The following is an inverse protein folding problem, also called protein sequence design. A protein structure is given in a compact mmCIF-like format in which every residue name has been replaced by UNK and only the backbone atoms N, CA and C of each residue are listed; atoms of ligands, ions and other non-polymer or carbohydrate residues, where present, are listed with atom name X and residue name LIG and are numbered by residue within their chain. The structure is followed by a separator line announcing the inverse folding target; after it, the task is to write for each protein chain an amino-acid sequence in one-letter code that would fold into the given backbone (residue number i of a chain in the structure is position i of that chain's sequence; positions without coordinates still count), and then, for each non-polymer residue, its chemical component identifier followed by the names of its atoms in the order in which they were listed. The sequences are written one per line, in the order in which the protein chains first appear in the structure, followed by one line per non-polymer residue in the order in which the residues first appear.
data_IF_504148115804
#
_entry.id   IF_504148115804
#
_cell.length_a   1.000
_cell.length_b   1.000
_cell.length_c   1.000
_cell.angle_alpha   90.00
_cell.angle_beta   90.00
_cell.angle_gamma   90.00
#
_symmetry.space_group_name_H-M   'P 1'
#
loop_
_entity.id
_entity.type
_entity.pdbx_description
1 polymer ?
#
# COMPACT_ATOMS: atom_id res chain seq x y z
N UNK A 1 -13.23 -56.08 8.54
CA UNK A 1 -13.01 -56.43 6.89
C UNK A 1 -11.77 -55.42 6.40
N UNK A 2 -11.15 -56.54 5.53
CA UNK A 2 -10.10 -55.40 4.79
C UNK A 2 -10.58 -54.99 3.66
N UNK A 3 -9.97 -53.29 3.48
CA UNK A 3 -10.53 -52.99 2.39
C UNK A 3 -9.01 -53.24 1.61
N UNK A 4 -9.76 -53.63 -0.11
CA UNK A 4 -8.83 -54.15 -0.83
C UNK A 4 -7.34 -53.10 -1.36
N UNK A 5 -6.05 -53.58 -1.30
CA UNK A 5 -5.09 -52.79 -1.55
C UNK A 5 -5.27 -52.07 -2.89
N UNK A 6 -5.88 -52.77 -4.02
CA UNK A 6 -6.85 -52.17 -4.71
C UNK A 6 -7.34 -51.00 -4.99
N UNK A 7 -8.36 -50.65 -3.89
CA UNK A 7 -9.06 -49.77 -3.99
C UNK A 7 -8.39 -48.51 -3.33
N UNK A 8 -7.26 -48.81 -2.39
CA UNK A 8 -6.66 -47.42 -1.75
C UNK A 8 -5.79 -47.34 -2.98
N UNK A 9 -4.97 -47.95 -3.36
CA UNK A 9 -4.11 -47.48 -5.02
C UNK A 9 -5.20 -46.86 -5.71
N UNK A 10 -6.45 -47.15 -6.19
CA UNK A 10 -7.14 -46.53 -7.25
C UNK A 10 -8.02 -45.19 -6.48
N UNK A 11 -7.98 -44.64 -5.26
CA UNK A 11 -8.32 -43.80 -5.10
C UNK A 11 -7.05 -42.74 -4.55
N UNK A 12 -5.69 -43.40 -4.40
CA UNK A 12 -4.07 -42.56 -4.24
C UNK A 12 -4.52 -42.23 -5.35
N UNK A 13 -4.47 -42.97 -6.92
CA UNK A 13 -4.56 -42.07 -8.31
C UNK A 13 -5.81 -41.20 -8.24
N UNK A 14 -6.45 -41.41 -7.57
CA UNK A 14 -7.62 -40.11 -7.93
C UNK A 14 -7.45 -39.45 -6.86
N UNK A 15 -6.57 -38.89 -6.02
CA UNK A 15 -6.75 -37.65 -5.43
C UNK A 15 -4.68 -37.11 -5.99
N UNK A 16 -4.38 -37.95 -6.49
CA UNK A 16 -3.14 -37.50 -7.86
C UNK A 16 -3.41 -36.71 -8.60
N UNK A 17 -4.43 -37.13 -9.16
CA UNK A 17 -5.08 -36.63 -10.52
C UNK A 17 -5.76 -35.32 -10.19
N UNK A 18 -6.72 -35.42 -8.83
CA UNK A 18 -7.35 -33.75 -8.81
C UNK A 18 -6.05 -33.05 -8.35
N UNK A 19 -5.11 -33.52 -7.72
CA UNK A 19 -4.07 -32.16 -7.15
C UNK A 19 -3.29 -32.13 -8.27
N UNK A 20 -3.12 -32.84 -9.68
CA UNK A 20 -2.38 -32.42 -10.88
C UNK A 20 -3.79 -31.48 -12.27
N UNK A 21 -4.88 -31.27 -11.40
CA UNK A 21 -5.92 -30.75 -11.90
C UNK A 21 -5.69 -29.40 -11.47
N UNK A 22 -5.80 -29.21 -9.67
CA UNK A 22 -5.71 -28.26 -9.15
C UNK A 22 -4.57 -27.23 -9.57
N UNK A 23 -3.02 -28.28 -9.93
CA UNK A 23 -2.22 -27.86 -9.84
C UNK A 23 -1.80 -27.24 -11.72
N UNK A 24 -2.70 -27.45 -12.39
CA UNK A 24 -2.60 -26.63 -13.76
C UNK A 24 -3.72 -25.89 -13.88
N UNK A 25 -4.88 -25.86 -12.56
CA UNK A 25 -6.13 -24.68 -12.81
C UNK A 25 -5.08 -23.50 -12.28
N UNK A 26 -4.39 -24.12 -11.11
CA UNK A 26 -3.88 -22.80 -10.21
C UNK A 26 -2.48 -22.05 -11.44
N UNK A 27 -1.80 -22.43 -12.00
CA UNK A 27 -1.19 -21.96 -12.73
C UNK A 27 -1.28 -21.12 -13.63
N UNK A 28 -2.91 -22.06 -14.33
CA UNK A 28 -3.77 -21.07 -15.88
C UNK A 28 -3.98 -19.54 -14.86
N UNK A 29 -4.37 -20.00 -13.53
CA UNK A 29 -5.34 -18.56 -12.91
C UNK A 29 -3.79 -17.30 -12.32
N UNK A 30 -2.58 -17.90 -12.38
CA UNK A 30 -1.08 -16.98 -11.87
C UNK A 30 -0.78 -16.57 -13.06
N UNK A 31 -0.85 -17.21 -14.40
CA UNK A 31 -0.84 -16.84 -15.56
C UNK A 31 -1.58 -15.70 -15.92
N UNK A 32 -2.42 -16.20 -15.67
CA UNK A 32 -3.81 -14.69 -15.77
C UNK A 32 -3.60 -13.55 -15.63
N UNK A 33 -3.17 -13.75 -14.38
CA UNK A 33 -2.76 -12.47 -13.33
C UNK A 33 -1.77 -12.44 -13.31
N UNK A 34 -0.50 -12.43 -13.88
CA UNK A 34 0.75 -12.52 -14.91
C UNK A 34 0.14 -11.30 -15.73
N UNK A 35 -0.73 -11.80 -16.63
CA UNK A 35 -0.84 -10.62 -17.89
C UNK A 35 -2.04 -9.73 -17.92
N UNK A 36 -2.60 -9.95 -16.61
CA UNK A 36 -3.23 -8.74 -16.34
C UNK A 36 -2.59 -8.33 -15.20
N UNK A 37 -1.52 -7.86 -14.74
CA UNK A 37 -0.42 -7.25 -13.94
C UNK A 37 0.33 -6.24 -15.37
N UNK A 38 1.21 -7.44 -16.01
CA UNK A 38 1.27 -6.58 -17.56
C UNK A 38 0.94 -5.81 -18.23
N UNK A 39 -0.87 -6.47 -18.29
CA UNK A 39 -1.46 -5.24 -19.09
C UNK A 39 -1.53 -3.71 -18.62
N UNK A 40 -1.87 -4.08 -16.63
CA UNK A 40 -1.93 -2.80 -16.45
C UNK A 40 -0.55 -1.93 -15.99
N UNK A 41 0.33 -2.52 -15.83
CA UNK A 41 2.02 -2.01 -16.53
C UNK A 41 2.21 -1.48 -17.76
N UNK A 42 1.40 -1.89 -18.64
CA UNK A 42 1.46 -2.22 -20.06
C UNK A 42 0.34 -0.57 -20.33
N UNK A 43 -0.30 -0.01 -19.50
CA UNK A 43 -1.14 0.82 -20.02
C UNK A 43 -1.02 2.10 -20.95
N UNK A 44 -1.91 3.01 -21.45
CA UNK A 44 -2.13 3.14 -22.91
C UNK A 44 -1.28 4.40 -22.83
N UNK A 45 -0.25 4.81 -21.57
CA UNK A 45 0.50 5.89 -21.62
C UNK A 45 1.92 5.50 -20.77
N UNK A 46 2.35 4.45 -22.14
CA UNK A 46 4.09 4.19 -21.98
C UNK A 46 4.69 4.31 -22.60
N UNK A 47 4.94 5.22 -23.41
CA UNK A 47 6.12 4.69 -24.36
C UNK A 47 7.36 5.05 -24.08
N UNK A 48 7.90 3.70 -23.93
CA UNK A 48 9.05 3.37 -22.54
C UNK A 48 9.59 2.84 -23.40
N UNK A 49 11.10 2.60 -24.59
CA UNK A 49 11.51 1.48 -24.70
C UNK A 49 12.40 0.85 -23.79
N UNK A 50 11.61 -0.67 -23.79
CA UNK A 50 12.47 -1.83 -23.36
C UNK A 50 13.40 -2.59 -24.28
N UNK A 51 14.51 -2.55 -24.41
CA UNK A 51 15.38 -3.23 -25.66
C UNK A 51 15.40 -5.33 -25.10
N UNK A 52 14.91 -5.78 -25.78
CA UNK A 52 14.80 -7.08 -25.54
C UNK A 52 15.23 -8.01 -26.61
N UNK A 53 16.43 -8.19 -27.12
CA UNK A 53 16.89 -8.38 -28.36
C UNK A 53 17.10 -10.06 -28.07
N UNK A 54 16.43 -11.14 -29.19
CA UNK A 54 16.54 -12.42 -29.77
C UNK A 54 16.98 -12.81 -31.17
N UNK A 55 17.59 -12.97 -30.99
CA UNK A 55 18.31 -13.40 -33.05
C UNK A 55 16.97 -14.47 -33.46
N UNK A 56 16.74 -13.77 -34.73
CA UNK A 56 16.59 -15.10 -35.49
C UNK A 56 16.18 -14.51 -37.21
N UNK A 57 17.50 -14.95 -37.09
CA UNK A 57 17.71 -15.29 -39.21
C UNK A 57 17.54 -15.80 -39.45
N UNK A 58 16.77 -15.93 -40.49
CA UNK A 58 16.19 -16.93 -42.19
C UNK A 58 15.66 -16.00 -43.16
N UNK A 59 15.88 -16.12 -44.32
CA UNK A 59 15.49 -15.48 -45.57
C UNK A 59 13.92 -15.02 -45.42
N UNK A 60 13.68 -14.00 -46.49
CA UNK A 60 14.27 -13.56 -47.48
C UNK A 60 13.24 -13.34 -49.02
N UNK A 61 13.89 -12.29 -49.59
CA UNK A 61 13.31 -12.21 -51.24
C UNK A 61 12.11 -11.56 -51.41
N UNK A 62 11.91 -10.33 -51.62
CA UNK A 62 10.74 -9.84 -52.79
C UNK A 62 9.17 -9.20 -52.79
N UNK A 63 9.28 -8.17 -52.46
CA UNK A 63 8.35 -7.39 -53.02
C UNK A 63 7.46 -8.00 -54.32
N UNK A 64 6.49 -8.04 -54.60
CA UNK A 64 5.74 -7.49 -56.21
C UNK A 64 4.48 -6.84 -55.67
N UNK A 65 3.83 -5.53 -56.23
CA UNK A 65 3.20 -4.73 -56.13
C UNK A 65 1.90 -4.94 -57.03
N UNK A 66 0.46 -4.38 -56.47
CA UNK A 66 0.02 -3.88 -57.96
C UNK A 66 -0.89 -5.14 -58.52
N UNK A 67 -2.54 -5.46 -57.76
CA UNK A 67 -3.70 -5.29 -58.04
C UNK A 67 -4.50 -5.90 -57.60
N UNK A 68 -5.23 -4.82 -56.67
CA UNK A 68 -6.68 -5.75 -56.03
C UNK A 68 -7.29 -4.22 -55.84
N UNK A 69 -7.55 -3.37 -56.35
CA UNK A 69 -8.44 -2.36 -55.96
C UNK A 69 -10.19 -2.67 -55.88
N UNK A 70 -11.06 -2.21 -54.83
CA UNK A 70 -12.28 -2.24 -54.62
C UNK A 70 -13.27 -3.01 -53.81
N UNK A 71 -12.79 -3.17 -52.77
CA UNK A 71 -14.28 -3.66 -52.06
C UNK A 71 -14.75 -3.13 -50.76
N UNK A 72 -15.59 -2.37 -50.74
CA UNK A 72 -16.29 -1.68 -49.67
C UNK A 72 -15.78 -2.07 -47.92
N UNK A 73 -15.19 -1.35 -47.24
CA UNK A 73 -16.70 -0.48 -46.84
C UNK A 73 -16.04 0.85 -45.59
N UNK A 74 -16.78 2.24 -45.83
CA UNK A 74 -16.68 2.97 -44.26
C UNK A 74 -16.88 1.63 -43.15
N UNK A 75 -15.98 1.81 -41.68
CA UNK A 75 -16.13 0.80 -40.71
C UNK A 75 -14.69 1.00 -39.76
N UNK A 76 -13.61 1.14 -40.07
CA UNK A 76 -12.49 1.45 -39.53
C UNK A 76 -12.12 3.19 -39.20
N UNK A 77 -13.57 4.12 -38.96
CA UNK A 77 -12.89 5.22 -38.76
C UNK A 77 -13.88 5.29 -37.78
N UNK A 78 -14.77 4.83 -37.18
CA UNK A 78 -15.77 5.01 -35.74
C UNK A 78 -15.03 4.14 -34.79
N UNK A 79 -14.64 2.91 -34.35
CA UNK A 79 -13.95 2.29 -33.33
C UNK A 79 -12.92 3.02 -32.65
N UNK A 80 -11.79 4.23 -33.31
CA UNK A 80 -10.96 4.94 -33.05
C UNK A 80 -11.34 5.86 -32.36
N UNK A 81 -12.99 6.38 -32.04
CA UNK A 81 -13.44 7.44 -31.34
C UNK A 81 -13.48 7.12 -29.69
N UNK A 82 -13.52 5.94 -28.93
CA UNK A 82 -14.43 5.28 -27.73
C UNK A 82 -13.56 5.48 -26.64
N UNK A 83 -12.25 5.83 -27.11
CA UNK A 83 -11.46 5.98 -25.92
C UNK A 83 -10.88 7.15 -25.26
N UNK A 84 -11.17 8.11 -25.69
CA UNK A 84 -11.25 9.48 -24.97
C UNK A 84 -12.44 9.85 -23.97
N UNK A 85 -12.53 8.91 -23.47
CA UNK A 85 -13.52 9.25 -22.09
C UNK A 85 -13.06 10.09 -20.93
N UNK A 86 -13.50 10.90 -20.25
CA UNK A 86 -13.23 12.02 -19.57
C UNK A 86 -12.84 10.76 -18.24
N UNK A 87 -11.73 11.54 -17.11
CA UNK A 87 -11.10 10.75 -16.39
C UNK A 87 -12.51 10.80 -15.13
N UNK A 88 -13.35 11.72 -15.32
CA UNK A 88 -14.21 11.54 -14.34
C UNK A 88 -14.85 10.14 -15.00
N UNK A 89 -15.90 9.91 -16.06
CA UNK A 89 -16.19 8.84 -16.62
C UNK A 89 -15.62 7.58 -16.09
N UNK A 90 -14.10 7.22 -16.42
CA UNK A 90 -13.53 6.37 -15.80
C UNK A 90 -13.56 6.12 -14.67
N UNK A 91 -13.97 7.36 -13.84
CA UNK A 91 -14.10 7.03 -12.27
C UNK A 91 -15.36 6.54 -12.06
N UNK A 92 -16.28 6.65 -12.38
CA UNK A 92 -18.11 6.53 -12.54
C UNK A 92 -17.71 4.78 -12.93
N UNK A 93 -17.44 4.90 -14.00
CA UNK A 93 -17.30 3.26 -14.34
C UNK A 93 -16.99 2.44 -13.37
N UNK A 94 -15.29 2.88 -13.01
CA UNK A 94 -14.81 1.44 -11.87
C UNK A 94 -15.70 1.87 -10.26
N UNK A 95 -16.30 2.89 -10.09
CA UNK A 95 -16.98 2.73 -8.72
C UNK A 95 -18.69 1.88 -9.50
N UNK A 96 -19.32 1.92 -10.63
CA UNK A 96 -20.16 1.07 -10.66
C UNK A 96 -19.48 -0.57 -10.51
N UNK A 97 -18.31 -0.79 -11.71
CA UNK A 97 -17.96 -1.89 -11.60
C UNK A 97 -17.55 -2.44 -9.95
N UNK A 98 -17.42 -1.82 -9.25
CA UNK A 98 -16.88 -2.36 -7.67
C UNK A 98 -18.11 -2.13 -6.96
N UNK A 99 -19.43 -1.63 -7.82
CA UNK A 99 -20.84 -1.70 -6.78
C UNK A 99 -21.43 -2.98 -7.48
N UNK A 100 -21.39 -3.20 -8.68
CA UNK A 100 -21.77 -4.62 -9.35
C UNK A 100 -20.93 -5.91 -8.51
N UNK A 101 -19.59 -5.92 -8.35
CA UNK A 101 -18.51 -6.69 -7.62
C UNK A 101 -19.30 -6.90 -5.81
N UNK A 102 -19.56 -6.07 -5.78
CA UNK A 102 -20.10 -6.40 -4.27
C UNK A 102 -21.45 -6.91 -4.39
N UNK A 103 -22.35 -6.38 -4.98
CA UNK A 103 -23.61 -7.02 -5.20
C UNK A 103 -23.28 -8.23 -5.67
N UNK A 104 -22.53 -9.14 -6.66
CA UNK A 104 -21.85 -10.42 -6.95
C UNK A 104 -21.09 -11.10 -5.54
N UNK A 105 -20.70 -10.61 -4.78
CA UNK A 105 -20.18 -10.82 -3.54
C UNK A 105 -21.03 -11.45 -2.33
N UNK A 106 -22.12 -10.64 -2.31
CA UNK A 106 -23.35 -10.76 -1.19
C UNK A 106 -24.25 -11.60 -2.10
N UNK A 107 -24.95 -11.96 -3.00
CA UNK A 107 -25.47 -12.88 -3.92
C UNK A 107 -24.42 -14.10 -4.02
N UNK A 108 -23.38 -14.16 -3.72
CA UNK A 108 -22.45 -15.58 -3.73
C UNK A 108 -22.68 -15.66 -2.36
N UNK A 109 -22.67 -14.83 -1.05
CA UNK A 109 -22.79 -15.21 0.37
C UNK A 109 -24.38 -15.75 0.58
N UNK A 110 -25.15 -15.22 -0.02
CA UNK A 110 -26.53 -15.59 0.19
C UNK A 110 -26.86 -17.14 -0.36
N UNK A 111 -26.11 -17.44 -1.41
CA UNK A 111 -25.98 -18.43 -2.17
C UNK A 111 -25.15 -19.82 -0.98
N UNK A 112 -24.48 -19.29 -0.59
CA UNK A 112 -23.61 -20.06 0.49
C UNK A 112 -24.45 -20.36 1.33
N UNK A 113 -25.04 -19.72 2.07
CA UNK A 113 -25.84 -19.51 3.25
C UNK A 113 -27.15 -20.72 2.90
N UNK A 114 -27.49 -20.30 1.92
CA UNK A 114 -28.83 -21.41 1.05
C UNK A 114 -28.00 -22.92 1.01
N UNK A 115 -27.02 -23.03 0.47
CA UNK A 115 -26.38 -24.12 0.42
C UNK A 115 -26.05 -24.52 1.67
N UNK A 116 -25.51 -23.81 2.79
CA UNK A 116 -25.31 -24.55 4.30
C UNK A 116 -26.88 -24.51 4.93
N UNK A 117 -27.87 -24.31 4.80
CA UNK A 117 -28.97 -24.57 5.25
C UNK A 117 -29.65 -25.66 4.50
N UNK A 118 -29.30 -26.21 3.23
CA UNK A 118 -29.98 -26.91 2.82
C UNK A 118 -29.25 -28.29 2.97
N UNK A 119 -27.48 -27.91 3.41
CA UNK A 119 -26.85 -29.45 4.12
C UNK A 119 -27.30 -29.65 5.49
N UNK A 120 -27.52 -28.43 6.12
CA UNK A 120 -28.20 -28.46 7.79
C UNK A 120 -29.31 -29.58 7.64
N UNK A 121 -30.44 -29.09 6.86
CA UNK A 121 -31.93 -29.97 6.63
C UNK A 121 -31.31 -31.52 6.13
N UNK A 122 -30.67 -31.50 4.99
CA UNK A 122 -29.90 -32.68 4.53
C UNK A 122 -29.63 -33.68 5.60
N UNK A 123 -28.62 -33.45 6.50
CA UNK A 123 -27.92 -33.83 7.63
C UNK A 123 -28.92 -34.27 8.42
N UNK A 124 -29.40 -33.65 9.02
CA UNK A 124 -30.61 -33.47 10.38
C UNK A 124 -31.75 -34.49 10.14
N UNK A 125 -32.02 -34.61 8.02
CA UNK A 125 -32.87 -35.73 7.66
C UNK A 125 -32.02 -36.68 7.91
N UNK A 126 -30.85 -36.69 7.73
CA UNK A 126 -29.99 -38.10 7.50
C UNK A 126 -29.70 -38.66 9.03
N UNK A 127 -30.33 -38.12 10.24
CA UNK A 127 -29.72 -38.28 11.48
C UNK A 127 -31.24 -38.76 11.82
N UNK A 128 -32.00 -37.83 11.86
CA UNK A 128 -33.81 -38.81 12.29
C UNK A 128 -33.90 -40.06 11.49
N UNK A 129 -33.06 -40.43 10.02
CA UNK A 129 -32.95 -41.74 9.51
C UNK A 129 -32.18 -42.95 10.70
N UNK A 130 -30.97 -41.86 11.08
CA UNK A 130 -30.42 -42.64 11.37
C UNK A 130 -30.51 -43.51 13.08
N UNK A 131 -31.85 -42.68 13.86
CA UNK A 131 -32.28 -42.67 15.14
C UNK A 131 -31.77 -42.09 15.76
N UNK A 132 -31.08 -41.13 15.69
CA UNK A 132 -30.08 -40.32 16.82
C UNK A 132 -31.06 -39.29 17.38
N UNK A 133 -31.58 -39.61 19.04
CA UNK A 133 -32.51 -38.34 19.25
C UNK A 133 -31.61 -36.62 19.02
N UNK A 134 -32.66 -35.46 18.80
CA UNK A 134 -32.02 -34.85 18.84
C UNK A 134 -31.85 -33.95 20.59
N UNK A 135 -31.33 -33.46 20.83
CA UNK A 135 -30.60 -33.29 22.05
C UNK A 135 -30.63 -31.86 22.22
N UNK A 136 -30.89 -31.04 23.51
CA UNK A 136 -30.57 -29.75 23.72
C UNK A 136 -29.49 -29.81 25.45
N UNK A 137 -29.36 -28.39 25.86
CA UNK A 137 -29.06 -26.99 25.19
C UNK A 137 -27.00 -27.11 24.68
N UNK A 138 -27.10 -25.37 24.15
CA UNK A 138 -25.68 -25.36 23.50
C UNK A 138 -24.50 -24.19 24.32
N UNK A 139 -25.37 -23.31 24.56
CA UNK A 139 -24.84 -21.96 25.32
C UNK A 139 -25.20 -22.01 26.48
N UNK A 140 -24.12 -21.72 27.55
CA UNK A 140 -24.20 -21.40 28.91
C UNK A 140 -24.78 -20.00 28.61
N UNK A 141 -25.92 -19.67 29.12
CA UNK A 141 -25.93 -17.93 29.30
C UNK A 141 -25.24 -17.51 29.57
N UNK A 142 -24.06 -17.49 30.26
CA UNK A 142 -22.76 -17.14 30.91
C UNK A 142 -21.83 -16.81 29.57
N UNK A 143 -21.74 -17.53 28.95
CA UNK A 143 -21.14 -17.36 27.18
C UNK A 143 -21.92 -16.07 26.27
N UNK A 144 -23.12 -16.26 26.28
CA UNK A 144 -23.75 -15.43 26.06
C UNK A 144 -23.56 -13.71 26.54
N UNK A 145 -24.07 -14.08 27.81
CA UNK A 145 -23.42 -12.52 28.52
C UNK A 145 -21.90 -12.31 28.30
N UNK A 146 -21.40 -12.61 28.54
CA UNK A 146 -19.42 -12.39 28.16
C UNK A 146 -19.18 -11.91 26.34
N UNK A 147 -20.19 -12.63 25.47
CA UNK A 147 -20.32 -12.10 24.26
C UNK A 147 -20.96 -10.85 24.02
N UNK A 148 -21.79 -10.52 24.81
CA UNK A 148 -22.50 -8.99 24.66
C UNK A 148 -21.69 -8.03 25.49
N UNK A 149 -20.84 -8.47 26.69
CA UNK A 149 -19.57 -7.49 26.77
C UNK A 149 -18.57 -7.07 26.16
N UNK A 150 -18.42 -8.44 25.45
CA UNK A 150 -17.38 -7.81 24.77
C UNK A 150 -17.41 -6.81 23.08
N UNK A 151 -19.19 -7.13 22.90
CA UNK A 151 -19.62 -6.18 22.00
C UNK A 151 -20.19 -4.96 22.65
N UNK A 152 -20.35 -4.41 23.74
CA UNK A 152 -20.01 -3.44 24.01
C UNK A 152 -18.97 -2.55 24.35
N UNK A 153 -17.73 -3.49 24.67
CA UNK A 153 -16.67 -2.62 24.87
C UNK A 153 -16.41 -2.43 23.12
N UNK A 154 -16.73 -3.49 22.06
CA UNK A 154 -16.18 -2.66 20.89
C UNK A 154 -17.22 -1.31 20.73
N UNK A 155 -18.50 -1.59 20.99
CA UNK A 155 -18.80 -0.53 20.56
C UNK A 155 -18.76 0.93 21.52
N UNK A 156 -18.22 1.02 22.56
CA UNK A 156 -17.72 2.11 22.97
C UNK A 156 -16.46 2.57 22.43
N UNK A 157 -15.20 1.70 21.83
CA UNK A 157 -13.92 1.74 21.48
C UNK A 157 -14.52 2.42 20.02
N UNK A 158 -15.59 1.90 19.30
CA UNK A 158 -15.67 2.59 17.85
C UNK A 158 -16.41 4.00 18.43
N UNK A 159 -17.21 4.17 19.34
CA UNK A 159 -17.43 5.56 20.10
C UNK A 159 -16.74 6.81 20.20
N UNK A 160 -15.74 5.86 21.09
CA UNK A 160 -14.38 6.71 21.42
C UNK A 160 -13.53 7.28 20.45
N UNK A 161 -13.50 6.13 18.94
CA UNK A 161 -12.86 6.59 17.87
C UNK A 161 -13.42 7.80 16.98
N UNK A 162 -14.65 7.24 16.88
CA UNK A 162 -15.68 8.80 16.41
C UNK A 162 -15.77 9.54 17.09
N UNK A 163 -15.60 10.40 18.23
CA UNK A 163 -15.50 11.28 19.06
C UNK A 163 -14.30 11.97 18.84
N UNK A 164 -13.35 11.04 18.90
CA UNK A 164 -11.68 11.36 18.35
C UNK A 164 -12.11 12.45 17.03
N UNK A 165 -12.48 11.27 16.19
CA UNK A 165 -12.65 11.72 14.67
C UNK A 165 -13.39 13.01 14.28
N UNK A 166 -14.41 12.97 14.82
CA UNK A 166 -15.67 14.50 14.97
C UNK A 166 -15.07 15.45 15.49
N UNK A 167 -14.17 15.21 16.63
CA UNK A 167 -13.54 16.68 17.12
C UNK A 167 -12.26 17.05 16.05
N UNK A 168 -11.04 16.09 15.34
CA UNK A 168 -10.61 16.57 14.80
C UNK A 168 -11.11 17.20 13.26
N UNK A 169 -12.20 16.49 13.06
CA UNK A 169 -12.55 17.43 11.82
C UNK A 169 -13.27 18.76 12.45
N UNK A 170 -13.90 18.93 13.08
CA UNK A 170 -14.11 20.79 13.72
C UNK A 170 -13.27 21.26 13.80
N UNK A 171 -11.74 20.59 14.20
CA UNK A 171 -10.45 21.41 14.62
C UNK A 171 -10.25 21.93 13.22
N UNK A 172 -10.31 21.18 12.34
CA UNK A 172 -9.76 21.55 10.91
C UNK A 172 -10.82 22.49 10.11
N UNK A 173 -11.54 22.08 9.97
CA UNK A 173 -12.88 22.91 10.06
C UNK A 173 -12.49 24.28 10.24
N UNK A 174 -12.20 24.59 11.62
CA UNK A 174 -12.32 26.13 12.08
C UNK A 174 -10.82 26.25 12.03
N UNK A 175 -9.96 25.37 11.65
CA UNK A 175 -8.56 26.29 10.76
C UNK A 175 -8.98 26.23 9.19
N UNK A 176 -9.76 25.96 8.53
CA UNK A 176 -10.06 26.38 7.24
C UNK A 176 -10.92 27.67 7.53
N UNK A 177 -11.97 27.86 8.33
CA UNK A 177 -12.67 29.20 8.40
C UNK A 177 -11.59 30.26 8.71
N UNK A 178 -10.64 29.94 9.35
CA UNK A 178 -9.83 31.27 9.72
C UNK A 178 -8.67 31.63 9.19
N UNK A 179 -8.44 30.87 7.72
CA UNK A 179 -7.88 31.38 6.76
C UNK A 179 -8.11 31.38 5.34
N UNK A 180 -9.58 30.57 4.97
CA UNK A 180 -10.35 31.05 4.24
C UNK A 180 -10.81 32.74 3.56
N UNK A 181 -11.20 33.49 4.54
CA UNK A 181 -10.78 34.92 4.04
C UNK A 181 -9.60 34.92 3.61
N UNK A 182 -8.25 34.89 4.10
CA UNK A 182 -6.75 35.56 3.74
C UNK A 182 -6.78 34.54 2.47
N UNK A 183 -7.02 33.56 2.49
CA UNK A 183 -6.97 32.89 0.74
C UNK A 183 -7.34 33.48 -0.14
N UNK A 184 -9.28 34.35 0.55
CA UNK A 184 -9.77 34.77 -0.60
C UNK A 184 -9.03 36.23 -1.44
N UNK A 185 -9.01 36.85 -0.13
CA UNK A 185 -7.87 38.25 -0.47
C UNK A 185 -6.79 38.02 -1.11
N UNK A 186 -5.96 36.66 -0.54
CA UNK A 186 -4.73 36.26 -1.28
C UNK A 186 -5.35 36.21 -3.10
N UNK A 187 -6.16 35.38 -3.28
CA UNK A 187 -6.35 35.01 -4.50
C UNK A 187 -7.33 36.50 -5.28
N UNK A 188 -8.07 37.28 -4.80
CA UNK A 188 -8.19 38.42 -5.00
C UNK A 188 -7.06 39.41 -5.42
N UNK A 189 -6.27 39.84 -4.81
CA UNK A 189 -4.90 40.00 -5.35
C UNK A 189 -4.03 39.92 -6.34
N UNK A 190 -3.84 38.45 -6.19
CA UNK A 190 -3.04 37.73 -7.26
C UNK A 190 -3.94 38.17 -9.09
N UNK A 191 -5.47 38.17 -9.11
CA UNK A 191 -5.86 38.22 -9.69
C UNK A 191 -6.53 39.82 -10.54
N UNK A 192 -5.85 40.48 -9.37
CA UNK A 192 -6.32 42.09 -9.88
C UNK A 192 -4.43 42.17 -10.38
N UNK A 193 -3.94 41.60 -10.01
CA UNK A 193 -2.09 41.85 -10.34
C UNK A 193 -2.62 40.94 -11.85
N UNK A 194 -3.03 39.72 -12.10
CA UNK A 194 -3.21 39.31 -13.41
C UNK A 194 -3.74 40.28 -14.67
N UNK A 195 -4.82 40.38 -13.79
CA UNK A 195 -5.68 41.79 -15.10
C UNK A 195 -4.39 42.93 -15.48
N UNK A 196 -3.95 43.64 -14.22
CA UNK A 196 -2.73 44.91 -14.18
C UNK A 196 -2.27 44.27 -15.20
N UNK A 197 -1.48 43.11 -15.70
CA UNK A 197 -0.50 42.73 -16.27
C UNK A 197 -1.26 42.54 -17.99
N UNK A 198 -2.47 42.01 -18.18
CA UNK A 198 -3.43 41.66 -18.82
C UNK A 198 -3.40 43.34 -19.96
N UNK A 199 -3.82 44.45 -18.92
CA UNK A 199 -3.87 45.86 -19.46
C UNK A 199 -2.70 46.17 -19.78
N UNK A 200 -1.78 46.01 -19.51
CA UNK A 200 -0.55 46.44 -19.67
C UNK A 200 -0.37 45.97 -20.75
N UNK A 201 -0.05 44.14 -21.20
CA UNK A 201 0.77 43.80 -22.08
C UNK A 201 -0.91 43.96 -23.37
N UNK A 202 -1.56 44.77 -23.43
CA UNK A 202 -2.69 44.85 -24.24
C UNK A 202 -2.21 46.40 -24.89
N UNK A 203 -1.61 47.39 -23.72
CA UNK A 203 -1.60 48.63 -24.20
C UNK A 203 0.40 48.59 -24.75
N UNK A 204 0.49 47.87 -25.32
CA UNK A 204 2.01 47.48 -25.57
C UNK A 204 2.03 47.17 -26.70
N UNK A 205 3.10 47.90 -27.76
CA UNK A 205 2.76 47.52 -29.14
C UNK A 205 4.48 47.81 -29.65
N UNK A 206 4.13 47.01 -30.38
CA UNK A 206 6.05 45.93 -31.33
C UNK A 206 6.67 47.78 -32.24
N UNK A 207 7.49 47.97 -31.37
CA UNK A 207 8.40 49.34 -32.19
C UNK A 207 9.21 49.48 -33.48
N UNK A 208 8.45 48.27 -33.92
CA UNK A 208 9.16 48.50 -35.59
C UNK A 208 7.83 48.07 -36.20
N UNK A 209 6.41 47.92 -36.01
CA UNK A 209 5.45 47.77 -36.40
C UNK A 209 4.25 48.42 -36.21
N UNK A 210 4.21 48.79 -35.06
CA UNK A 210 3.10 49.35 -34.28
C UNK A 210 1.67 48.56 -34.08
N UNK A 211 1.51 47.44 -34.47
CA UNK A 211 0.67 46.68 -34.23
C UNK A 211 0.79 46.34 -32.17
N UNK A 212 -0.18 46.01 -32.33
CA UNK A 212 -0.54 45.41 -30.79
C UNK A 212 -0.52 44.52 -30.81
N UNK A 213 0.31 43.15 -29.45
CA UNK A 213 0.51 42.37 -29.06
C UNK A 213 -0.76 41.81 -29.45
N UNK A 214 -0.65 40.47 -30.27
CA UNK A 214 -2.44 39.69 -30.31
C UNK A 214 -2.95 38.80 -29.03
N UNK A 215 -4.11 38.92 -28.52
CA UNK A 215 -4.70 38.90 -27.54
C UNK A 215 -4.05 37.37 -27.09
N UNK A 216 -4.10 36.32 -28.35
CA UNK A 216 -4.41 34.72 -28.10
C UNK A 216 -2.69 34.56 -27.38
N UNK A 217 -1.71 35.29 -27.94
CA UNK A 217 -0.53 35.23 -27.29
C UNK A 217 -0.41 35.79 -25.76
N UNK A 218 -1.48 37.40 -25.28
CA UNK A 218 -1.45 37.37 -24.24
C UNK A 218 -1.57 36.41 -23.39
N UNK A 219 -2.77 35.32 -23.79
CA UNK A 219 -3.72 34.68 -23.10
C UNK A 219 -2.68 33.52 -22.13
N UNK A 220 -1.65 33.12 -24.06
CA UNK A 220 -0.29 31.76 -23.59
C UNK A 220 0.64 32.25 -22.53
N UNK A 221 0.74 34.04 -22.76
CA UNK A 221 1.43 34.23 -21.66
C UNK A 221 0.95 33.71 -19.99
N UNK A 222 -0.11 34.52 -19.94
CA UNK A 222 -0.62 33.88 -18.53
C UNK A 222 -0.47 33.03 -18.33
N UNK A 223 -1.08 31.91 -19.12
CA UNK A 223 -1.52 30.61 -18.94
C UNK A 223 0.35 29.76 -18.42
N UNK A 224 1.20 30.46 -19.24
CA UNK A 224 2.52 29.40 -18.94
C UNK A 224 2.69 30.43 -17.74
N UNK A 225 2.32 31.62 -17.26
CA UNK A 225 3.04 32.14 -15.92
C UNK A 225 2.25 31.44 -14.32
N UNK A 226 1.11 31.54 -14.87
CA UNK A 226 0.10 30.72 -14.20
C UNK A 226 0.45 29.21 -13.78
N UNK A 227 1.00 28.61 -14.43
CA UNK A 227 1.16 27.48 -14.77
C UNK A 227 2.87 27.43 -13.86
N UNK A 228 3.96 28.12 -14.16
CA UNK A 228 4.84 27.92 -13.37
C UNK A 228 5.23 28.56 -11.84
N UNK A 229 3.80 30.05 -11.12
CA UNK A 229 3.50 30.21 -10.40
C UNK A 229 2.62 29.19 -9.87
N UNK A 230 1.85 28.05 -10.26
CA UNK A 230 1.58 26.78 -9.42
C UNK A 230 2.42 25.88 -9.18
N UNK A 231 3.50 25.78 -10.36
CA UNK A 231 4.25 24.84 -9.67
C UNK A 231 5.92 25.31 -8.75
N UNK A 232 5.73 26.69 -8.80
CA UNK A 232 6.59 27.47 -7.52
C UNK A 232 5.85 27.04 -6.42
N UNK A 233 4.33 27.61 -6.14
CA UNK A 233 3.42 26.73 -5.27
C UNK A 233 3.67 25.94 -4.37
N UNK A 234 3.21 24.80 -5.43
CA UNK A 234 3.73 23.20 -4.98
C UNK A 234 5.40 22.92 -4.64
N UNK A 235 6.74 23.37 -5.29
CA UNK A 235 7.85 23.01 -4.68
C UNK A 235 7.55 24.19 -3.34
N UNK A 236 7.39 25.32 -2.85
CA UNK A 236 7.43 25.67 -2.15
C UNK A 236 6.41 24.90 -0.93
N UNK A 237 5.46 24.61 -0.69
CA UNK A 237 4.84 23.60 0.15
C UNK A 237 5.60 22.61 0.25
N UNK A 238 5.62 21.91 -0.97
CA UNK A 238 6.55 20.57 -0.22
C UNK A 238 7.62 21.08 -0.03
N UNK A 239 8.71 22.06 0.14
CA UNK A 239 9.66 22.27 1.13
C UNK A 239 8.79 23.06 2.72
N UNK A 240 7.91 23.46 2.99
CA UNK A 240 7.06 23.75 4.24
C UNK A 240 7.05 22.06 4.50
N UNK A 241 6.44 21.50 4.17
CA UNK A 241 6.39 20.03 4.74
C UNK A 241 7.25 19.50 4.72
N UNK A 242 8.44 18.89 4.54
CA UNK A 242 9.75 18.79 4.58
C UNK A 242 10.65 19.96 5.33
N UNK A 243 10.56 21.18 5.68
CA UNK A 243 10.72 21.97 6.63
C UNK A 243 10.13 21.12 8.30
N UNK A 244 9.11 21.28 7.67
CA UNK A 244 8.13 20.91 9.32
C UNK A 244 8.53 19.05 9.55
N UNK A 245 8.56 18.65 8.74
CA UNK A 245 9.17 17.28 8.83
C UNK A 245 10.37 16.91 9.80
N UNK A 246 11.26 17.92 9.37
CA UNK A 246 12.69 18.11 10.10
C UNK A 246 12.87 18.59 11.38
N UNK A 247 11.60 19.73 11.31
CA UNK A 247 11.66 20.44 12.82
C UNK A 247 10.62 19.62 13.80
N UNK A 248 9.92 18.57 13.20
CA UNK A 248 9.44 17.38 14.20
C UNK A 248 10.18 16.40 14.26
N UNK A 249 11.29 15.89 13.40
CA UNK A 249 12.01 15.07 13.80
C UNK A 249 13.28 15.66 14.91
N UNK A 250 13.65 16.49 14.24
CA UNK A 250 14.92 17.71 15.38
C UNK A 250 14.25 17.90 16.82
N UNK A 251 12.88 18.08 16.94
CA UNK A 251 12.10 18.18 18.23
C UNK A 251 12.28 16.60 18.84
N UNK A 252 11.71 15.67 17.97
CA UNK A 252 12.19 14.60 19.01
C UNK A 252 13.69 14.28 19.30
N UNK A 253 14.65 14.22 18.32
CA UNK A 253 15.51 14.23 18.54
C UNK A 253 16.49 14.79 19.73
N UNK A 254 16.26 16.26 19.39
CA UNK A 254 16.58 16.89 21.12
C UNK A 254 16.11 17.03 22.34
N UNK A 255 14.29 16.01 22.13
CA UNK A 255 14.86 14.97 23.50
C UNK A 255 15.11 14.17 23.52
N UNK A 256 16.18 13.80 22.86
CA UNK A 256 17.14 12.55 23.43
C UNK A 256 18.82 12.84 23.13
N UNK A 257 19.00 14.57 22.61
CA UNK A 257 20.13 14.70 22.85
C UNK A 257 20.94 15.98 23.73
N UNK A 258 20.66 15.42 24.83
CA UNK A 258 21.42 16.28 26.21
C UNK A 258 22.63 16.04 26.48
N UNK A 259 23.26 14.78 26.12
CA UNK A 259 24.13 14.34 26.79
C UNK A 259 25.29 13.64 25.65
N UNK A 260 26.12 14.63 24.96
CA UNK A 260 27.59 14.60 24.55
C UNK A 260 28.10 15.86 23.26
N UNK A 261 29.07 16.43 23.43
CA UNK A 261 30.17 16.19 24.39
C UNK A 261 31.17 18.10 23.75
N UNK A 262 32.05 17.95 24.27
CA UNK A 262 32.81 18.83 24.06
C UNK A 262 34.13 18.74 23.42
N UNK A 263 35.38 19.89 23.30
CA UNK A 263 36.82 20.23 22.61
C UNK A 263 36.77 19.77 20.70
N UNK A 264 37.97 19.74 20.32
CA UNK A 264 38.64 21.23 20.68
C UNK A 264 39.75 21.79 19.49
N UNK A 265 40.32 22.56 19.66
CA UNK A 265 41.64 23.45 19.05
C UNK A 265 42.22 23.47 17.82
N UNK A 266 43.47 24.06 17.27
CA UNK A 266 44.04 25.01 16.63
C UNK A 266 45.22 25.38 16.05
N UNK A 267 45.46 26.42 15.48
CA UNK A 267 46.89 26.48 15.12
C UNK A 267 47.09 26.28 13.78
N UNK A 268 47.99 26.76 12.81
CA UNK A 268 49.10 28.44 13.00
C UNK A 268 49.89 28.27 11.57
N UNK A 269 50.48 29.89 11.40
CA UNK A 269 51.13 29.99 10.49
C UNK A 269 52.71 29.59 10.13
N UNK A 270 53.15 30.08 9.05
CA UNK A 270 54.83 30.77 8.39
C UNK A 270 55.03 31.55 7.46
N UNK A 271 56.30 31.32 7.30
CA UNK A 271 56.64 32.90 6.32
C UNK A 271 58.04 32.80 5.22
N UNK A 272 58.17 33.94 4.67
CA UNK A 272 59.69 34.53 3.73
C UNK A 272 60.44 33.52 2.69
N UNK A 273 61.37 34.30 1.75
CA UNK A 273 62.06 35.54 1.88
C UNK A 273 62.92 35.08 0.84
N UNK A 274 63.41 36.50 -0.01
CA UNK A 274 64.93 36.92 -0.31
C UNK A 274 65.65 36.26 -1.64
N UNK A 275 66.89 36.76 -2.01
CA UNK A 275 67.16 37.58 -2.97
C UNK A 275 68.95 37.17 -3.42
N UNK A 276 69.45 38.21 -4.67
CA UNK A 276 71.27 39.22 -4.35
C UNK A 276 71.68 37.45 -5.38
N UNK A 277 73.22 38.25 -5.88
CA UNK A 277 74.22 39.26 -6.69
C UNK A 277 75.09 38.51 -7.30
N UNK A 278 76.28 38.99 -7.79
CA UNK A 278 76.74 40.17 -8.44
C UNK A 278 77.92 40.60 -8.81
N UNK A 279 78.56 40.88 -9.82
CA UNK A 279 80.28 41.20 -10.11
C UNK A 279 80.64 40.54 -11.65
N UNK A 280 81.93 40.83 -11.76
CA UNK A 280 82.70 41.94 -12.21
C UNK A 280 83.79 41.75 -12.66
N UNK A 281 84.38 42.75 -13.68
CA UNK A 281 85.80 42.93 -14.78
C UNK A 281 86.88 42.97 -14.55
N UNK A 282 87.80 42.62 -15.65
CA UNK A 282 88.79 43.56 -16.18
C UNK A 282 90.18 42.53 -16.56
N UNK A 283 90.55 42.87 -17.91
CA UNK A 283 92.32 43.55 -18.01
C UNK A 283 92.41 44.03 -19.86
N UNK A 284 92.95 44.74 -20.21
CA UNK A 284 93.07 45.58 -21.41
C UNK A 284 94.69 44.88 -22.08
N UNK A 285 95.04 45.80 -23.71
CA UNK A 285 96.10 45.34 -24.29
C UNK A 285 95.71 44.59 -24.77
N UNK A 286 96.03 43.46 -24.15
CA UNK A 286 95.58 41.69 -24.59
C UNK A 286 94.05 42.02 -25.19
N UNK A 287 93.22 42.92 -24.36
CA UNK A 287 91.99 43.24 -25.18
C UNK A 287 92.20 44.28 -26.68
N UNK A 288 92.48 43.50 -27.48
CA UNK A 288 92.58 43.96 -28.93
C UNK A 288 91.82 42.46 -29.86
N UNK A 289 93.24 41.82 -30.05
CA UNK A 289 92.76 40.44 -29.93
C UNK A 289 91.30 39.69 -29.17
N UNK A 290 91.72 39.77 -27.67
CA UNK A 290 90.91 39.35 -26.62
C UNK A 290 89.62 40.12 -27.09
N UNK A 291 90.08 41.24 -26.99
CA UNK A 291 88.95 42.63 -27.48
C UNK A 291 87.62 41.99 -28.54
N UNK A 292 88.28 41.24 -29.42
CA UNK A 292 87.70 40.60 -30.24
C UNK A 292 86.88 39.40 -30.11
N UNK A 293 87.62 38.64 -29.30
CA UNK A 293 87.44 37.52 -28.84
C UNK A 293 86.35 37.12 -28.41
N UNK A 294 86.81 38.59 -26.81
CA UNK A 294 85.75 38.17 -25.70
C UNK A 294 84.11 39.08 -26.10
N UNK A 295 84.92 39.78 -27.36
CA UNK A 295 83.15 40.34 -28.38
C UNK A 295 82.11 39.36 -28.72
N UNK A 296 83.12 38.61 -29.56
CA UNK A 296 82.51 37.15 -30.03
C UNK A 296 82.21 36.20 -28.80
N UNK A 297 82.73 35.90 -27.59
CA UNK A 297 82.29 35.48 -26.56
C UNK A 297 81.32 36.07 -26.22
N UNK A 298 81.15 37.40 -26.07
CA UNK A 298 79.87 38.13 -25.53
C UNK A 298 78.79 37.96 -26.12
N UNK A 299 79.04 38.34 -27.23
CA UNK A 299 78.02 38.16 -28.30
C UNK A 299 77.72 36.60 -28.18
N UNK A 300 78.29 35.83 -28.36
CA UNK A 300 77.77 34.23 -28.09
C UNK A 300 76.69 34.09 -26.92
N UNK A 301 77.41 34.80 -25.62
CA UNK A 301 77.11 34.61 -24.35
C UNK A 301 75.68 35.29 -24.48
N UNK A 302 75.53 36.60 -25.44
CA UNK A 302 74.24 36.74 -25.43
C UNK A 302 73.18 36.48 -26.22
N UNK A 303 73.37 35.45 -27.27
CA UNK A 303 72.59 34.31 -28.03
C UNK A 303 72.38 33.53 -27.60
N UNK A 304 72.89 32.74 -26.10
CA UNK A 304 73.32 31.94 -25.45
C UNK A 304 72.20 32.54 -24.61
N UNK A 305 72.36 33.81 -23.96
CA UNK A 305 71.31 34.10 -22.66
C UNK A 305 70.19 34.16 -23.01
N UNK A 306 69.77 34.98 -24.37
CA UNK A 306 68.74 34.89 -24.97
C UNK A 306 67.74 33.48 -25.10
N UNK A 307 68.59 32.33 -26.08
CA UNK A 307 68.17 31.24 -26.19
C UNK A 307 67.83 30.33 -24.90
N UNK A 308 68.51 31.00 -24.06
CA UNK A 308 68.58 30.02 -22.12
C UNK A 308 66.71 31.27 -21.74
N UNK A 309 66.91 32.42 -22.11
CA UNK A 309 65.78 33.07 -21.79
C UNK A 309 64.51 32.28 -22.30
N UNK A 310 64.26 32.09 -23.88
CA UNK A 310 63.48 31.73 -24.65
C UNK A 310 63.00 30.03 -23.80
N UNK A 311 64.11 29.41 -23.43
CA UNK A 311 63.42 28.42 -22.84
C UNK A 311 63.48 28.77 -21.12
N UNK A 312 63.16 29.13 -20.63
CA UNK A 312 62.73 29.76 -19.31
C UNK A 312 61.85 30.26 -19.66
N UNK A 313 60.90 31.17 -20.72
CA UNK A 313 59.53 31.20 -20.83
C UNK A 313 58.78 30.13 -21.09
N UNK A 314 59.29 29.07 -22.34
CA UNK A 314 58.49 28.35 -22.35
C UNK A 314 58.48 27.24 -21.36
N UNK A 315 59.20 26.79 -20.46
CA UNK A 315 59.08 26.44 -19.05
C UNK A 315 58.25 26.66 -17.84
N UNK A 316 58.16 28.34 -17.82
CA UNK A 316 57.72 28.69 -17.65
C UNK A 316 55.96 28.96 -17.67
N UNK A 317 55.72 28.80 -19.16
CA UNK A 317 54.68 28.59 -19.60
C UNK A 317 53.62 27.41 -19.22
N UNK A 318 54.93 26.21 -19.41
CA UNK A 318 54.56 24.55 -19.31
C UNK A 318 54.28 24.48 -17.61
N UNK A 319 55.17 25.26 -16.70
CA UNK A 319 54.09 25.61 -15.28
C UNK A 319 52.85 25.94 -15.04
N UNK A 320 52.62 27.02 -16.04
CA UNK A 320 51.58 27.89 -15.72
C UNK A 320 50.14 26.55 -16.06
N UNK A 321 50.49 26.11 -17.24
CA UNK A 321 49.86 24.87 -17.72
C UNK A 321 49.22 24.01 -17.12
N UNK A 322 50.53 23.54 -16.61
CA UNK A 322 50.16 22.31 -15.58
C UNK A 322 49.68 22.66 -14.49
N UNK A 323 49.49 24.13 -13.99
CA UNK A 323 49.07 24.46 -12.74
C UNK A 323 47.75 24.28 -12.77
N UNK A 324 47.18 25.29 -14.40
CA UNK A 324 45.96 25.56 -14.44
C UNK A 324 45.33 24.01 -14.93
N UNK A 325 45.83 22.83 -15.23
CA UNK A 325 45.34 21.77 -15.03
C UNK A 325 45.15 20.78 -14.07
N UNK A 326 46.48 21.15 -12.86
CA UNK A 326 46.18 20.19 -11.58
C UNK A 326 44.73 21.01 -10.75
N UNK A 327 44.57 22.69 -10.88
CA UNK A 327 43.73 23.29 -10.32
C UNK A 327 42.41 22.83 -10.82
N UNK A 328 42.14 22.76 -12.12
CA UNK A 328 40.73 22.23 -12.90
C UNK A 328 40.74 20.90 -12.16
N UNK A 329 41.48 19.73 -12.73
CA UNK A 329 41.56 18.31 -11.87
C UNK A 329 41.39 18.60 -9.85
N UNK A 330 41.61 19.61 -9.46
CA UNK A 330 41.25 19.59 -7.74
C UNK A 330 39.64 20.12 -7.82
N UNK A 331 39.30 20.71 -8.77
CA UNK A 331 37.62 21.20 -8.55
C UNK A 331 36.94 19.81 -9.34
N UNK A 332 37.31 19.55 -9.82
CA UNK A 332 36.41 18.16 -10.32
C UNK A 332 36.68 16.98 -9.34
N UNK A 333 37.88 16.76 -8.70
CA UNK A 333 37.98 15.84 -7.35
C UNK A 333 36.79 16.12 -6.51
N UNK A 334 36.76 17.66 -5.75
CA UNK A 334 35.72 18.23 -4.91
C UNK A 334 34.51 18.21 -5.30
N UNK A 335 34.14 18.46 -6.88
CA UNK A 335 32.53 18.09 -7.22
C UNK A 335 32.16 16.53 -7.26
N UNK A 336 33.13 15.81 -7.41
CA UNK A 336 33.25 14.41 -7.58
C UNK A 336 32.86 13.68 -5.73
N UNK A 337 33.92 14.00 -5.04
CA UNK A 337 33.82 13.74 -3.84
C UNK A 337 32.65 14.41 -3.36
N UNK A 338 32.00 15.48 -3.48
CA UNK A 338 30.44 16.33 -3.01
C UNK A 338 29.35 15.54 -3.52
N UNK A 339 29.31 15.25 -4.68
CA UNK A 339 28.25 13.92 -5.40
C UNK A 339 28.29 12.56 -4.75
N UNK A 340 29.63 11.99 -4.47
CA UNK A 340 29.62 10.65 -3.57
C UNK A 340 29.53 11.12 -2.75
N UNK A 341 29.35 12.28 -1.63
CA UNK A 341 29.42 12.46 0.11
C UNK A 341 27.69 12.94 0.03
N UNK A 342 27.08 12.94 -0.77
CA UNK A 342 25.60 13.25 -1.45
C UNK A 342 24.70 11.82 -1.73
N UNK A 343 25.61 11.01 -2.15
CA UNK A 343 24.71 9.62 -2.74
C UNK A 343 25.29 8.78 -1.59
N UNK A 344 26.07 9.08 -0.80
CA UNK A 344 26.21 8.10 0.84
C UNK A 344 25.24 8.19 1.39
N UNK A 345 24.64 9.67 1.65
CA UNK A 345 23.68 9.89 2.88
C UNK A 345 22.11 9.87 2.56
N UNK A 346 22.03 9.70 0.72
CA UNK A 346 20.67 9.02 0.15
C UNK A 346 20.97 7.60 0.43
N UNK A 347 21.94 6.78 0.06
CA UNK A 347 21.99 5.66 0.82
C UNK A 347 21.90 5.02 2.16
N UNK A 348 22.60 5.87 3.25
CA UNK A 348 22.15 5.88 3.80
C UNK A 348 20.53 5.61 4.71
N UNK A 349 19.97 6.80 4.63
CA UNK A 349 18.33 7.28 4.35
C UNK A 349 17.49 6.29 3.67
N UNK A 350 18.16 5.59 2.55
CA UNK A 350 17.44 4.60 2.10
C UNK A 350 17.41 3.10 3.10
N UNK A 351 18.68 2.71 3.23
CA UNK A 351 19.18 1.60 4.52
C UNK A 351 18.11 1.99 5.82
N UNK A 352 17.45 3.35 5.95
CA UNK A 352 16.77 3.41 7.51
C UNK A 352 15.53 3.50 6.73
N UNK A 353 15.21 3.40 5.83
CA UNK A 353 13.76 3.26 5.07
C UNK A 353 13.80 1.55 4.96
N UNK A 354 14.59 0.80 4.44
CA UNK A 354 14.18 -0.41 4.67
C UNK A 354 14.36 -1.36 6.21
N UNK A 355 15.11 -0.92 7.01
CA UNK A 355 15.05 -1.30 8.07
C UNK A 355 13.99 -0.88 8.93
N UNK A 356 13.13 0.48 9.20
CA UNK A 356 11.94 0.76 9.18
C UNK A 356 10.94 0.04 8.41
N UNK A 357 10.91 -0.41 7.45
CA UNK A 357 9.87 -1.31 6.63
C UNK A 357 10.18 -2.31 7.40
N UNK A 358 11.26 -3.46 7.67
CA UNK A 358 11.46 -4.84 8.35
C UNK A 358 11.11 -4.91 9.66
N UNK A 359 11.20 -3.75 10.55
CA UNK A 359 10.49 -3.51 11.80
C UNK A 359 8.77 -3.40 11.56
N UNK A 360 8.31 -2.51 10.39
CA UNK A 360 7.09 -3.11 10.14
C UNK A 360 6.20 -4.01 9.93
N UNK A 361 7.04 -4.83 8.93
CA UNK A 361 6.98 -6.18 8.78
C UNK A 361 6.99 -7.03 10.00
N UNK A 362 8.27 -7.24 10.79
CA UNK A 362 8.06 -7.83 12.05
C UNK A 362 7.37 -7.81 13.06
N UNK A 363 6.38 -6.50 13.09
CA UNK A 363 5.51 -6.28 14.31
C UNK A 363 4.12 -6.89 13.55
N UNK A 364 4.44 -6.58 12.10
CA UNK A 364 3.10 -7.67 11.33
C UNK A 364 2.67 -9.24 11.15
N UNK A 365 3.81 -9.62 11.06
CA UNK A 365 4.46 -11.16 11.21
C UNK A 365 4.07 -11.52 13.26
N UNK A 366 4.66 -10.32 13.83
CA UNK A 366 3.87 -11.08 15.05
C UNK A 366 2.74 -10.60 15.62
N UNK A 367 1.83 -9.87 15.04
CA UNK A 367 0.40 -9.49 14.83
C UNK A 367 -0.31 -10.95 14.53
N UNK A 368 0.17 -11.69 13.28
CA UNK A 368 -0.50 -12.31 12.71
C UNK A 368 -0.24 -13.55 13.20
N UNK A 369 0.85 -14.36 14.29
CA UNK A 369 1.43 -15.05 15.04
C UNK A 369 0.30 -14.96 15.82
N UNK A 370 0.38 -14.05 16.91
CA UNK A 370 -0.59 -13.97 18.03
C UNK A 370 -2.34 -14.19 17.94
N UNK A 371 -2.43 -13.74 16.45
CA UNK A 371 -3.66 -14.03 15.79
C UNK A 371 -4.39 -15.19 15.95
N UNK A 372 -3.34 -16.10 14.98
CA UNK A 372 -3.00 -17.98 14.74
C UNK A 372 -3.02 -18.43 15.80
N UNK A 373 -2.44 -17.96 16.76
CA UNK A 373 -2.49 -18.79 18.28
C UNK A 373 -3.80 -18.69 19.08
N UNK A 374 -4.39 -17.12 19.31
CA UNK A 374 -5.95 -17.27 19.57
C UNK A 374 -6.85 -17.84 18.94
N UNK A 375 -6.89 -17.77 17.29
CA UNK A 375 -8.02 -18.61 16.66
C UNK A 375 -7.86 -20.04 16.73
N UNK A 376 -6.61 -20.60 17.38
CA UNK A 376 -6.15 -21.85 17.17
C UNK A 376 -6.67 -22.57 18.62
N UNK A 377 -6.48 -21.74 19.74
CA UNK A 377 -6.87 -21.96 20.89
C UNK A 377 -8.32 -22.12 21.29
N UNK A 378 -9.30 -20.68 20.35
CA UNK A 378 -10.34 -20.85 20.34
C UNK A 378 -11.26 -21.97 19.23
N UNK A 379 -10.38 -22.59 18.40
CA UNK A 379 -10.72 -23.65 17.66
C UNK A 379 -10.15 -24.94 18.80
N UNK A 380 -9.46 -25.16 19.42
CA UNK A 380 -9.26 -26.26 20.49
C UNK A 380 -10.48 -26.04 21.49
N UNK A 381 -10.96 -25.16 21.93
CA UNK A 381 -11.98 -25.08 22.86
C UNK A 381 -13.22 -25.10 22.57
N UNK A 382 -13.09 -25.15 21.20
CA UNK A 382 -14.66 -25.11 20.47
C UNK A 382 -14.59 -27.03 19.93
N UNK A 383 -13.39 -27.37 20.07
CA UNK A 383 -13.87 -28.95 19.48
C UNK A 383 -13.77 -29.71 21.47
N UNK A 384 -13.14 -29.33 21.87
CA UNK A 384 -13.65 -29.67 23.61
C UNK A 384 -15.09 -29.25 23.94
N UNK A 385 -15.47 -28.09 23.78
CA UNK A 385 -16.63 -28.03 23.90
C UNK A 385 -17.49 -29.17 23.18
N UNK A 386 -17.29 -29.65 22.07
CA UNK A 386 -18.17 -30.26 20.93
C UNK A 386 -17.92 -31.97 21.89
N UNK A 387 -17.11 -32.02 22.24
CA UNK A 387 -16.23 -33.28 22.93
C UNK A 387 -17.11 -33.78 24.13
N UNK A 388 -17.42 -32.69 25.05
CA UNK A 388 -18.35 -32.59 26.11
C UNK A 388 -19.38 -32.29 26.12
N UNK A 389 -20.10 -31.62 25.36
CA UNK A 389 -21.66 -31.70 24.67
C UNK A 389 -21.67 -31.38 23.41
N UNK A 390 -21.63 -33.25 22.58
CA UNK A 390 -21.60 -33.30 21.10
C UNK A 390 -22.59 -32.32 19.87
N UNK A 391 -23.47 -32.22 20.75
CA UNK A 391 -24.51 -31.13 20.14
C UNK A 391 -24.13 -30.09 19.66
N UNK A 392 -23.07 -29.43 19.99
CA UNK A 392 -22.80 -27.41 19.77
C UNK A 392 -22.12 -27.15 19.31
N UNK A 393 -23.15 -27.01 18.10
CA UNK A 393 -23.07 -26.34 16.35
C UNK A 393 -24.53 -26.30 16.25
N UNK A 394 -25.82 -27.30 16.53
CA UNK A 394 -26.91 -27.40 15.86
C UNK A 394 -28.07 -26.65 16.79
N UNK A 395 -28.31 -25.28 16.49
CA UNK A 395 -29.63 -24.29 16.55
C UNK A 395 -31.15 -25.24 16.64
N UNK A 396 -31.48 -25.65 15.62
CA UNK A 396 -32.15 -26.19 15.44
C UNK A 396 -32.93 -27.15 16.25
N UNK A 397 -31.86 -28.90 16.16
CA UNK A 397 -32.07 -29.52 17.53
C UNK A 397 -32.05 -28.65 19.13
N UNK A 398 -31.52 -28.21 19.27
CA UNK A 398 -31.73 -26.98 20.21
C UNK A 398 -33.07 -26.53 20.53
N UNK A 399 -33.97 -26.40 19.55
CA UNK A 399 -35.23 -25.57 20.08
C UNK A 399 -35.95 -27.41 19.85
N UNK A 400 -35.52 -28.24 19.24
CA UNK A 400 -36.07 -29.67 19.31
C UNK A 400 -36.43 -29.98 20.39
N UNK A 401 -35.80 -30.51 21.28
CA UNK A 401 -35.85 -30.87 22.26
C UNK A 401 -35.87 -30.12 23.64
N UNK A 402 -36.01 -29.04 23.11
CA UNK A 402 -36.59 -27.67 24.18
C UNK A 402 -38.29 -28.28 24.36
N UNK A 403 -39.02 -27.88 22.79
CA UNK A 403 -40.19 -28.49 22.81
C UNK A 403 -40.31 -29.62 23.32
N UNK A 404 -39.39 -31.14 22.99
CA UNK A 404 -39.89 -32.37 23.85
C UNK A 404 -39.87 -32.27 24.68
N UNK A 405 -39.00 -31.94 25.75
CA UNK A 405 -38.80 -31.78 27.19
C UNK A 405 -39.98 -30.92 27.36
N UNK A 406 -40.92 -29.81 26.82
CA UNK A 406 -42.06 -29.17 27.65
C UNK A 406 -43.39 -30.22 27.19
N UNK A 407 -42.85 -31.02 26.26
CA UNK A 407 -44.21 -31.95 25.85
C UNK A 407 -43.92 -32.82 26.90
N UNK A 408 -42.66 -33.50 27.41
CA UNK A 408 -42.38 -34.49 28.46
C UNK A 408 -42.83 -34.19 29.97
N UNK A 409 -42.71 -32.79 30.39
CA UNK A 409 -43.53 -32.37 31.04
C UNK A 409 -45.07 -32.22 30.75
N UNK A 410 -45.30 -31.82 30.21
CA UNK A 410 -46.93 -31.99 30.06
C UNK A 410 -47.45 -33.36 30.03
N UNK A 411 -47.10 -34.51 29.68
CA UNK A 411 -47.48 -35.96 29.61
C UNK A 411 -46.97 -36.24 30.89
N UNK A 412 -45.99 -35.97 31.75
CA UNK A 412 -45.90 -35.76 33.19
C UNK A 412 -46.90 -35.47 34.25
N UNK A 413 -47.26 -34.33 33.78
CA UNK A 413 -48.38 -33.79 34.60
C UNK A 413 -49.68 -34.28 34.51
N UNK A 414 -50.01 -34.56 33.14
CA UNK A 414 -51.47 -35.34 32.77
C UNK A 414 -51.25 -36.94 33.54
N UNK A 415 -49.92 -37.70 33.61
CA UNK A 415 -49.91 -38.84 34.10
C UNK A 415 -50.38 -38.83 35.67
N UNK A 416 -49.78 -37.98 36.64
CA UNK A 416 -50.14 -37.22 37.78
C UNK A 416 -51.43 -37.50 37.96
N UNK A 417 -52.25 -36.71 37.17
CA UNK A 417 -53.71 -36.19 37.08
C UNK A 417 -55.05 -37.31 36.90
N UNK A 418 -54.18 -38.18 36.35
CA UNK A 418 -54.90 -39.60 35.73
C UNK A 418 -54.63 -40.55 36.74
N UNK A 419 -53.27 -40.86 37.64
CA UNK A 419 -53.42 -41.86 38.37
C UNK A 419 -53.93 -41.01 39.76
N UNK A 420 -54.33 -39.72 39.76
CA UNK A 420 -54.85 -39.55 41.05
C UNK A 420 -56.43 -39.38 40.55
N UNK A 421 -56.96 -39.20 39.75
CA UNK A 421 -58.63 -39.87 38.85
C UNK A 421 -58.96 -41.25 38.88
N UNK A 422 -57.69 -41.97 39.14
CA UNK A 422 -57.91 -43.84 39.13
C UNK A 422 -57.87 -43.82 40.57
N UNK A 423 -57.11 -43.59 41.50
CA UNK A 423 -57.51 -43.22 43.21
C UNK A 423 -58.80 -43.02 43.42
N UNK A 424 -59.34 -41.81 43.05
CA UNK A 424 -60.53 -40.94 42.88
C UNK A 424 -61.78 -42.10 42.81
N UNK A 425 -61.90 -42.67 41.45
CA UNK A 425 -62.62 -43.99 40.90
C UNK A 425 -62.67 -45.49 41.81
N UNK A 426 -61.26 -45.55 41.99
CA UNK A 426 -60.76 -46.85 42.69
C UNK A 426 -61.90 -46.46 44.26
N UNK A 427 -61.72 -45.54 44.73
CA UNK A 427 -61.80 -45.01 45.99
C UNK A 427 -63.83 -44.97 46.01
N UNK A 428 -64.44 -44.25 45.24
CA UNK A 428 -65.70 -44.78 44.95
C UNK A 428 -66.40 -45.63 44.53
N UNK A 429 -65.28 -46.28 43.76
CA UNK A 429 -65.85 -48.29 43.60
C UNK A 429 -65.94 -49.28 45.04
N UNK A 430 -65.22 -48.82 45.93
CA UNK A 430 -64.84 -49.36 46.90
C UNK A 430 -65.80 -49.28 47.87
N UNK A 431 -66.62 -47.75 47.75
CA UNK A 431 -67.47 -47.43 48.54
C UNK A 431 -69.02 -47.42 47.93
N UNK A 432 -69.28 -47.92 46.85
CA UNK A 432 -70.18 -48.50 46.11
C UNK A 432 -70.21 -50.32 46.54
N UNK A 433 -69.44 -50.64 46.38
CA UNK A 433 -69.13 -52.05 46.61
C UNK A 433 -69.89 -52.47 48.18
N UNK A 434 -69.45 -51.38 48.77
CA UNK A 434 -69.58 -51.63 50.38
C UNK A 434 -70.67 -51.73 50.54
N UNK A 435 -71.78 -49.92 49.80
CA UNK A 435 -73.39 -50.15 49.97
C UNK A 435 -73.73 -51.59 49.16
N UNK A 436 -73.08 -51.91 48.02
CA UNK A 436 -73.82 -53.13 47.38
C UNK A 436 -74.21 -54.04 48.46
N UNK A 437 -73.10 -54.33 49.23
CA UNK A 437 -73.12 -55.62 50.13
C UNK A 437 -73.74 -55.30 51.17
N UNK A 438 -74.14 -53.87 52.21
CA UNK A 438 -74.99 -53.72 52.96
C UNK A 438 -75.94 -54.02 52.42
N UNK A 439 -76.90 -53.38 51.17
CA UNK A 439 -77.63 -54.08 50.94
C UNK A 439 -78.34 -55.01 50.42
N UNK A 440 -77.27 -55.80 50.29
CA UNK A 440 -77.33 -57.17 49.70
C UNK A 440 -77.70 -57.84 51.30
N UNK A 441 -77.23 -57.46 52.16
CA UNK A 441 -77.22 -58.05 53.79
C UNK A 441 -78.43 -57.77 54.25
N UNK A 442 -79.32 -56.81 53.97
CA UNK A 442 -80.54 -55.61 54.33
C UNK A 442 -81.46 -56.94 53.32
N UNK A 443 -81.56 -57.31 52.03
CA UNK A 443 -81.84 -57.93 51.67
C UNK A 443 -82.15 -59.55 51.66
N UNK A 444 -80.87 -60.09 52.28
CA UNK A 444 -80.64 -61.20 52.98
C UNK A 444 -81.41 -61.05 54.32
N UNK A 445 -81.99 -60.81 54.99
CA UNK A 445 -83.06 -60.55 56.09
C UNK A 445 -84.35 -60.41 55.72
N UNK A 446 -85.05 -59.95 54.34
CA UNK A 446 -86.68 -60.17 54.64
C UNK A 446 -86.97 -61.36 54.65
N UNK A 447 -88.14 -61.29 55.10
CA UNK A 447 -89.09 -62.51 55.61
C UNK A 447 -90.15 -62.69 54.22
N UNK A 448 -90.17 -64.17 53.48
CA UNK A 448 -91.04 -64.53 52.55
C UNK A 448 -92.27 -64.20 53.03
#
# INVERSE_FOLDING_TARGET
MYDDAETRRRDEARQQAAAAAIQRRWREHTERRGFEQDAALRGPYGGGTSLFAVSGAFGGVRDDAEDAHSILSNGAAEELAHTVRSPEERRRMCVEEYGALLAEREALLDRNLAFQQLLSRHYAEQRRRNGEEELTQLTTPDAESAYWALVRQVAEERQRVAGRSAALRHDLELQRKRYEPIMEEAAAQEHNFQQYIQELAANVRFMRSNRPIPTDAIAEYVERETAQRSAIHATRVRYLQLRNRLLRLRRTAKGGAASSTSASAAGATATATAAAAGGHDGDDSAAAANHHMFLIDFEQLKVENTSLNEKIEERAEEVLKLRNKVTNTIHIATHVREKLDCVRKENAELRQHVASTDEELGGARDQLAKSKRRRDAHLRANTRMKERMPLVGSRDLLMDYEKRKATIYDYRTRLVQLTDRHKELSESIKQQEATIVSLQHELSHYPK
#
